data_IF_960746458064
#
_entry.id   IF_960746458064
#
_cell.length_a   1.000
_cell.length_b   1.000
_cell.length_c   1.000
_cell.angle_alpha   90.00
_cell.angle_beta   90.00
_cell.angle_gamma   90.00
#
_symmetry.space_group_name_H-M   'P 1'
#
loop_
_entity.id
_entity.type
_entity.pdbx_description
1 polymer ?
#
# COMPACT_ATOMS: atom_id res chain seq x y z
N UNK A 1 15.91 -8.87 13.14
CA UNK A 1 16.75 -9.48 12.89
C UNK A 1 17.88 -9.03 11.14
N UNK A 2 17.06 -9.96 10.13
CA UNK A 2 17.38 -10.07 8.93
C UNK A 2 18.04 -8.53 8.71
N UNK A 3 17.06 -7.50 8.33
CA UNK A 3 17.37 -6.11 7.78
C UNK A 3 18.58 -5.19 8.69
N UNK A 4 18.06 -5.31 9.71
CA UNK A 4 19.06 -4.55 11.15
C UNK A 4 20.62 -5.50 10.66
N UNK A 5 20.86 -6.60 10.23
CA UNK A 5 21.85 -7.36 10.30
C UNK A 5 22.31 -7.06 8.95
N UNK A 6 21.56 -6.91 8.00
CA UNK A 6 22.09 -6.41 6.48
C UNK A 6 22.36 -5.37 6.18
N UNK A 7 21.79 -4.43 6.91
CA UNK A 7 22.16 -2.59 7.17
C UNK A 7 23.85 -2.23 7.69
N UNK A 8 23.46 -3.23 9.20
CA UNK A 8 24.99 -2.76 10.06
C UNK A 8 25.56 -3.27 9.05
N UNK A 9 26.14 -4.82 8.62
CA UNK A 9 26.96 -5.14 7.36
C UNK A 9 27.55 -4.07 5.89
N UNK A 10 26.40 -3.48 5.82
CA UNK A 10 26.45 -2.44 5.13
C UNK A 10 27.12 -0.97 5.38
N UNK A 11 27.69 -1.33 6.70
CA UNK A 11 27.57 0.17 7.24
C UNK A 11 26.33 1.32 7.41
N UNK A 12 25.10 0.84 7.27
CA UNK A 12 24.35 1.94 7.46
C UNK A 12 23.31 1.09 8.63
N UNK A 13 22.57 2.56 8.94
CA UNK A 13 22.07 2.43 10.14
C UNK A 13 20.31 2.92 9.89
N UNK A 14 19.51 2.08 10.88
CA UNK A 14 18.09 2.30 10.16
C UNK A 14 17.19 1.96 11.84
N UNK A 15 16.14 2.86 11.90
CA UNK A 15 15.96 2.94 13.00
C UNK A 15 14.03 2.28 12.43
N UNK A 16 14.01 1.10 13.54
CA UNK A 16 12.58 0.44 12.87
C UNK A 16 11.43 0.55 14.06
N UNK A 17 10.44 1.11 13.00
CA UNK A 17 9.10 1.20 14.04
C UNK A 17 8.58 0.04 13.94
N UNK A 18 8.02 -0.60 14.54
CA UNK A 18 6.93 -1.55 14.59
C UNK A 18 5.50 -1.12 14.63
N UNK A 19 4.47 -0.97 13.88
CA UNK A 19 3.29 -0.36 13.78
C UNK A 19 2.27 -1.35 14.47
N UNK A 20 1.51 -1.03 15.36
CA UNK A 20 0.31 -1.72 15.99
C UNK A 20 -0.81 -1.52 14.96
N UNK A 21 -1.68 -2.65 15.12
CA UNK A 21 -3.15 -2.03 14.15
C UNK A 21 -3.69 -0.66 14.51
N UNK A 22 -3.72 0.19 13.19
CA UNK A 22 -4.57 1.06 13.55
C UNK A 22 -3.60 2.58 13.90
N UNK A 23 -2.09 2.00 14.09
CA UNK A 23 -1.16 3.29 14.33
C UNK A 23 -0.40 3.79 13.26
N UNK A 24 -0.45 2.89 12.18
CA UNK A 24 0.23 3.28 10.82
C UNK A 24 0.67 4.41 10.20
N UNK A 25 -0.67 4.73 10.14
CA UNK A 25 -0.92 6.21 9.08
C UNK A 25 -0.16 7.29 10.21
N UNK A 26 -0.28 7.15 11.42
CA UNK A 26 0.49 8.27 12.04
C UNK A 26 1.67 8.34 12.11
N UNK A 27 2.44 6.85 12.54
CA UNK A 27 3.71 6.25 12.63
C UNK A 27 4.74 7.03 11.26
N UNK A 28 3.96 6.20 10.31
CA UNK A 28 4.02 6.84 8.98
C UNK A 28 4.81 8.38 8.53
N UNK A 29 3.63 8.89 8.66
CA UNK A 29 3.86 10.20 8.87
C UNK A 29 5.01 11.41 9.46
N UNK A 30 5.12 10.36 10.63
CA UNK A 30 6.01 10.88 11.64
C UNK A 30 7.67 10.50 11.17
N UNK A 31 7.65 9.20 10.73
CA UNK A 31 8.84 8.39 9.87
C UNK A 31 9.33 8.76 8.77
N UNK A 32 8.42 9.55 8.14
CA UNK A 32 8.52 10.29 6.62
C UNK A 32 9.08 11.83 7.26
N UNK A 33 8.31 12.65 7.98
CA UNK A 33 9.04 13.79 8.19
C UNK A 33 10.09 13.66 8.72
N UNK A 34 10.64 12.82 9.76
CA UNK A 34 11.80 12.53 9.99
C UNK A 34 13.05 12.26 8.78
N UNK A 35 12.51 11.12 8.28
CA UNK A 35 13.12 11.00 7.09
C UNK A 35 13.88 12.01 6.03
N UNK A 36 12.83 13.61 5.70
CA UNK A 36 13.31 14.14 5.09
C UNK A 36 14.04 15.24 5.71
N UNK A 37 14.04 15.51 6.97
CA UNK A 37 14.95 16.22 8.13
C UNK A 37 16.15 15.85 8.25
N UNK A 38 16.09 14.65 7.90
CA UNK A 38 17.31 13.52 7.71
C UNK A 38 18.01 13.85 6.41
N UNK A 39 17.44 14.19 5.98
CA UNK A 39 17.70 13.62 4.32
C UNK A 39 17.99 12.39 3.74
N UNK A 40 17.51 11.57 4.32
CA UNK A 40 16.94 9.77 4.22
C UNK A 40 15.50 9.46 3.41
N UNK A 41 15.82 8.40 3.68
CA UNK A 41 14.10 7.90 2.73
C UNK A 41 13.46 6.82 4.07
N UNK A 42 12.18 7.20 3.94
CA UNK A 42 11.39 5.90 4.41
C UNK A 42 11.32 4.86 4.24
N UNK A 43 11.40 3.43 4.43
CA UNK A 43 11.23 2.19 3.80
C UNK A 43 10.10 1.40 4.00
N UNK A 44 9.05 1.55 3.53
CA UNK A 44 7.93 0.10 4.02
C UNK A 44 8.31 -1.07 3.95
N UNK A 45 7.95 -1.40 5.25
CA UNK A 45 8.43 -3.06 4.84
C UNK A 45 6.89 -3.45 5.55
N UNK A 46 6.35 -4.80 4.78
CA UNK A 46 5.15 -5.23 4.38
C UNK A 46 4.08 -5.28 3.19
N UNK A 47 2.78 -5.41 3.37
CA UNK A 47 2.03 -5.63 1.83
C UNK A 47 1.84 -4.49 1.47
N UNK A 48 0.87 -4.37 0.32
CA UNK A 48 0.50 -3.41 -0.58
C UNK A 48 -0.33 -1.99 -0.19
N UNK A 49 -1.19 -2.36 1.40
CA UNK A 49 -1.90 -1.77 2.02
C UNK A 49 -0.73 -0.91 2.90
N UNK A 50 0.20 -1.28 3.27
CA UNK A 50 1.22 -1.14 3.77
C UNK A 50 2.12 0.08 3.22
N UNK A 51 2.52 -0.35 1.95
CA UNK A 51 3.20 0.25 1.00
C UNK A 51 2.72 1.72 0.90
N UNK A 52 0.98 1.41 0.42
CA UNK A 52 0.50 2.37 0.15
C UNK A 52 0.37 3.67 1.09
N UNK A 53 0.52 3.46 2.53
CA UNK A 53 -0.21 4.09 3.58
C UNK A 53 1.45 4.98 3.92
N UNK A 54 2.47 4.16 3.79
CA UNK A 54 3.96 5.07 4.13
C UNK A 54 3.85 5.74 2.73
N UNK A 55 3.52 5.36 1.45
CA UNK A 55 3.27 6.47 0.14
C UNK A 55 3.05 7.37 0.19
N UNK A 56 1.97 7.66 0.90
CA UNK A 56 1.03 8.39 0.84
C UNK A 56 1.40 9.71 2.01
N UNK A 57 2.07 9.35 2.97
CA UNK A 57 3.03 9.93 4.25
C UNK A 57 3.91 10.58 3.44
N UNK A 58 5.12 9.21 2.62
CA UNK A 58 6.31 10.18 1.97
C UNK A 58 5.57 11.11 0.76
N UNK A 59 4.87 11.07 0.05
CA UNK A 59 4.33 11.83 -0.50
C UNK A 59 3.82 13.28 -0.16
N UNK A 60 3.42 13.26 1.04
CA UNK A 60 3.06 14.62 1.92
C UNK A 60 4.05 15.27 2.18
N UNK A 61 4.80 14.39 2.68
CA UNK A 61 6.63 15.28 3.42
C UNK A 61 7.41 15.52 2.05
N UNK A 62 7.58 14.91 0.84
CA UNK A 62 7.97 15.12 -0.58
C UNK A 62 9.54 14.43 -0.26
N UNK A 63 9.64 13.09 1.06
CA UNK A 63 10.56 12.78 0.92
C UNK A 63 10.94 11.15 0.03
N UNK A 64 12.10 10.36 -0.02
CA UNK A 64 12.04 9.45 -0.79
C UNK A 64 11.64 7.88 -0.16
N UNK A 65 10.80 7.15 -1.10
CA UNK A 65 10.62 5.99 -0.21
C UNK A 65 11.13 4.76 -0.53
N UNK A 66 11.44 3.75 0.15
CA UNK A 66 11.98 2.25 -0.30
C UNK A 66 10.83 1.20 0.25
N UNK A 67 10.79 0.48 -0.45
CA UNK A 67 10.11 -0.89 -0.32
C UNK A 67 11.24 -2.31 -0.01
N UNK A 68 10.30 -2.75 1.18
CA UNK A 68 10.37 -4.38 1.44
C UNK A 68 9.52 -5.17 1.50
N UNK A 69 8.75 -5.83 -0.05
CA UNK A 69 7.56 -6.19 0.00
C UNK A 69 7.52 -7.51 0.80
N UNK A 70 6.33 -7.97 1.64
CA UNK A 70 6.22 -9.16 2.19
C UNK A 70 4.26 -9.21 2.60
N UNK A 71 4.11 -9.12 1.74
CA UNK A 71 2.52 -9.38 1.09
C UNK A 71 2.06 -10.56 0.33
N UNK A 72 1.29 -10.64 0.11
CA UNK A 72 0.66 -11.97 -0.95
C UNK A 72 1.16 -11.41 -2.01
N UNK A 73 0.52 -10.60 -2.84
CA UNK A 73 0.95 -9.52 -3.60
C UNK A 73 1.83 -9.45 -4.71
N UNK A 74 1.78 -7.69 -3.49
CA UNK A 74 3.32 -7.17 -3.84
C UNK A 74 3.19 -6.28 -5.16
N UNK A 75 2.09 -5.60 -5.66
CA UNK A 75 1.56 -4.95 -7.00
C UNK A 75 2.92 -4.15 -7.29
N UNK A 76 3.08 -3.09 -6.15
CA UNK A 76 3.48 -1.91 -6.70
C UNK A 76 5.43 -2.56 -6.85
N UNK A 77 5.85 -3.77 -5.65
CA UNK A 77 7.30 -4.16 -5.84
C UNK A 77 7.49 -4.67 -7.37
N UNK A 78 6.28 -5.74 -7.48
CA UNK A 78 6.81 -6.44 -8.98
C UNK A 78 6.39 -5.53 -10.09
N UNK A 79 5.64 -4.33 -9.87
CA UNK A 79 5.94 -3.34 -11.09
C UNK A 79 6.97 -2.72 -11.13
N UNK A 80 7.43 -2.04 -10.42
CA UNK A 80 8.61 -2.04 -10.29
C UNK A 80 10.23 -2.40 -10.05
N UNK A 81 10.14 -3.74 -10.36
CA UNK A 81 10.93 -4.97 -10.63
C UNK A 81 11.72 -4.94 -9.08
N UNK A 82 10.89 -4.41 -8.17
CA UNK A 82 11.53 -4.57 -6.36
C UNK A 82 11.31 -5.93 -6.43
N UNK A 83 12.91 -7.04 -5.78
CA UNK A 83 12.58 -8.08 -5.40
C UNK A 83 11.52 -8.18 -4.23
N UNK A 84 10.78 -9.64 -4.07
CA UNK A 84 9.58 -9.75 -2.99
C UNK A 84 10.27 -10.95 -2.21
N UNK A 85 12.04 -11.36 -2.53
CA UNK A 85 12.45 -12.04 -1.31
C UNK A 85 12.84 -11.02 -0.55
N UNK A 86 12.87 -11.12 0.85
CA UNK A 86 12.85 -9.80 1.75
C UNK A 86 14.44 -9.88 1.76
N UNK A 87 15.67 -10.72 1.50
CA UNK A 87 16.77 -10.63 1.71
C UNK A 87 17.46 -9.73 0.67
N UNK A 88 16.83 -10.52 -0.61
CA UNK A 88 17.13 -9.53 -1.98
C UNK A 88 16.53 -8.21 -2.19
N UNK A 89 15.58 -8.06 -1.41
CA UNK A 89 14.86 -6.58 -1.26
C UNK A 89 15.74 -5.66 -0.80
N UNK A 90 16.41 -6.25 0.70
CA UNK A 90 17.38 -5.05 1.56
C UNK A 90 18.64 -5.17 0.84
N UNK A 91 19.11 -6.34 -0.35
CA UNK A 91 20.64 -5.85 -0.75
C UNK A 91 20.43 -4.54 -1.93
N UNK A 92 19.18 -4.72 -2.97
CA UNK A 92 18.44 -4.24 -4.19
C UNK A 92 18.38 -2.41 -3.12
N UNK A 93 17.62 -2.28 -1.81
CA UNK A 93 17.53 -1.03 -0.96
C UNK A 93 18.69 -0.56 -1.26
N UNK A 94 19.88 -1.52 -0.94
CA UNK A 94 21.29 -0.92 -0.20
C UNK A 94 21.78 0.03 -1.28
N UNK A 95 22.05 -0.55 -2.75
CA UNK A 95 22.27 -0.30 -4.04
C UNK A 95 21.32 0.91 -5.00
N UNK A 96 20.23 0.94 -4.34
CA UNK A 96 19.14 1.77 -5.22
C UNK A 96 19.57 2.88 -5.02
N UNK A 97 19.14 3.69 -6.48
CA UNK A 97 19.00 5.47 -6.42
C UNK A 97 18.04 5.58 -6.54
N UNK A 98 17.54 7.10 -5.86
CA UNK A 98 16.40 7.85 -6.16
C UNK A 98 15.86 8.10 -7.31
N UNK A 99 14.91 7.35 -8.15
CA UNK A 99 13.85 8.11 -9.01
C UNK A 99 12.76 7.94 -8.55
N UNK A 100 12.05 9.01 -9.73
CA UNK A 100 10.97 9.45 -9.42
C UNK A 100 9.66 8.29 -9.74
N UNK A 101 8.56 8.32 -9.17
CA UNK A 101 7.72 7.83 -9.71
C UNK A 101 6.19 8.28 -9.80
N UNK A 102 6.02 7.97 -10.98
CA UNK A 102 4.06 8.73 -11.06
C UNK A 102 3.32 7.96 -9.80
N UNK A 103 2.68 8.61 -8.96
CA UNK A 103 1.69 8.09 -8.53
C UNK A 103 -0.05 9.09 -8.60
N UNK A 104 -1.25 8.75 -8.59
CA UNK A 104 -2.23 9.26 -8.84
C UNK A 104 -2.88 9.19 -7.37
N UNK A 105 -3.82 10.26 -7.56
CA UNK A 105 -4.50 10.51 -6.06
C UNK A 105 -6.33 10.48 -6.36
N UNK A 106 -7.19 10.16 -5.37
CA UNK A 106 -8.83 10.09 -5.30
C UNK A 106 -8.99 10.70 -4.34
N UNK A 107 -9.36 11.99 -4.28
CA UNK A 107 -9.86 12.94 -2.93
C UNK A 107 -8.71 12.76 -1.88
N UNK A 108 -7.55 12.91 -2.28
CA UNK A 108 -6.41 13.58 -1.63
C UNK A 108 -5.55 12.44 -1.29
N UNK A 109 -6.08 11.00 -1.68
CA UNK A 109 -4.96 10.19 -1.17
C UNK A 109 -4.87 9.43 -2.06
N UNK A 110 -3.11 8.47 -2.06
CA UNK A 110 -2.57 8.44 -2.73
C UNK A 110 -3.20 7.05 -3.29
N UNK A 111 -2.96 6.27 -4.42
CA UNK A 111 -2.66 4.76 -4.86
C UNK A 111 -2.05 4.74 -5.59
N UNK A 112 -1.48 3.43 -5.61
CA UNK A 112 0.13 3.30 -6.21
C UNK A 112 -0.38 1.98 -7.42
N UNK A 113 -1.49 0.99 -7.07
CA UNK A 113 -1.69 0.47 -8.25
C UNK A 113 -3.11 0.49 -8.87
N UNK A 114 -4.27 0.85 -8.26
CA UNK A 114 -5.67 0.75 -8.46
C UNK A 114 -6.55 1.98 -7.61
N UNK A 115 -7.83 2.61 -7.88
CA UNK A 115 -8.67 2.61 -7.46
C UNK A 115 -10.26 2.35 -7.85
N UNK A 116 -10.72 1.31 -6.88
CA UNK A 116 -11.93 0.84 -7.28
C UNK A 116 -13.36 1.82 -6.80
N UNK A 117 -14.13 1.20 -7.60
CA UNK A 117 -15.33 2.34 -7.48
C UNK A 117 -16.52 0.94 -7.48
N UNK A 118 -17.70 1.08 -6.90
CA UNK A 118 -18.86 0.41 -6.99
C UNK A 118 -19.19 -0.76 -6.83
N UNK A 119 -19.62 -1.92 -7.50
CA UNK A 119 -19.52 -3.02 -6.92
C UNK A 119 -18.38 -3.45 -6.40
N UNK A 120 -17.47 -3.72 -6.29
CA UNK A 120 -16.13 -4.13 -6.08
C UNK A 120 -15.50 -3.71 -4.66
N UNK A 121 -15.56 -2.59 -4.30
CA UNK A 121 -15.80 -1.82 -2.76
C UNK A 121 -16.78 -2.94 -2.08
N UNK A 122 -17.98 -2.90 -2.72
CA UNK A 122 -18.91 -3.85 -1.43
C UNK A 122 -18.56 -5.16 -1.64
N UNK A 123 -18.01 -5.89 -2.45
CA UNK A 123 -17.71 -7.32 -2.00
C UNK A 123 -16.96 -7.44 -1.39
N UNK A 124 -15.87 -6.64 -1.13
CA UNK A 124 -14.80 -6.48 -0.51
C UNK A 124 -15.45 -6.45 1.20
N UNK A 125 -15.97 -5.14 1.23
CA UNK A 125 -16.59 -5.10 2.44
C UNK A 125 -17.57 -5.94 3.43
N UNK A 126 -18.41 -6.46 2.52
CA UNK A 126 -19.33 -7.57 2.77
C UNK A 126 -18.84 -9.03 2.80
N UNK A 127 -17.88 -9.35 2.60
CA UNK A 127 -17.02 -10.51 2.73
C UNK A 127 -15.93 -10.48 3.96
N UNK A 128 -15.41 -8.73 4.16
CA UNK A 128 -14.76 -8.85 5.67
C UNK A 128 -15.68 -8.80 7.03
N UNK A 129 -16.74 -8.12 6.61
CA UNK A 129 -18.11 -8.62 7.74
C UNK A 129 -18.66 -9.38 7.76
N UNK A 130 -19.02 -10.77 6.83
CA UNK A 130 -19.37 -12.17 6.92
C UNK A 130 -18.32 -13.00 7.46
N UNK A 131 -16.88 -12.82 6.97
CA UNK A 131 -15.86 -13.00 8.12
C UNK A 131 -15.74 -13.05 9.86
N UNK A 132 -16.22 -12.04 9.82
CA UNK A 132 -15.77 -11.45 10.95
C UNK A 132 -17.06 -12.04 11.98
N UNK A 133 -18.58 -12.14 11.06
CA UNK A 133 -19.41 -12.80 12.22
C UNK A 133 -19.55 -14.36 11.54
N UNK A 134 -18.86 -15.37 10.31
CA UNK A 134 -19.00 -16.42 10.42
C UNK A 134 -18.14 -17.37 10.50
N UNK A 135 -16.79 -16.70 10.62
CA UNK A 135 -15.84 -17.30 10.34
C UNK A 135 -15.35 -17.38 9.06
N UNK A 136 -13.90 -18.67 8.41
CA UNK A 136 -13.31 -17.89 7.82
C UNK A 136 -13.45 -19.50 6.70
N UNK A 137 -15.06 -20.18 6.03
CA UNK A 137 -15.51 -20.53 5.46
C UNK A 137 -15.15 -20.06 3.63
N UNK A 138 -15.29 -20.81 2.81
CA UNK A 138 -15.34 -21.19 1.40
C UNK A 138 -16.58 -20.93 1.09
N UNK A 139 -17.76 -21.21 1.62
CA UNK A 139 -19.41 -21.29 1.61
C UNK A 139 -19.50 -19.94 2.51
N UNK A 140 -19.09 -19.81 3.44
CA UNK A 140 -19.49 -18.06 4.06
C UNK A 140 -19.53 -16.91 2.59
N UNK A 141 -17.81 -17.29 2.15
CA UNK A 141 -17.47 -16.22 1.13
C UNK A 141 -18.31 -15.98 0.05
N UNK A 142 -18.80 -17.70 -0.64
CA UNK A 142 -20.10 -17.34 -1.81
C UNK A 142 -20.63 -17.39 -1.13
N UNK A 143 -21.88 -17.50 -0.33
CA UNK A 143 -22.67 -17.40 0.14
C UNK A 143 -23.02 -15.37 0.45
N UNK A 144 -21.65 -14.98 1.01
CA UNK A 144 -21.71 -14.02 0.77
C UNK A 144 -21.79 -12.69 -0.42
N UNK A 145 -21.11 -13.25 -1.35
CA UNK A 145 -20.78 -12.47 -2.47
C UNK A 145 -22.12 -13.36 -3.48
N UNK A 146 -22.97 -13.71 -3.44
CA UNK A 146 -24.17 -14.50 -4.22
C UNK A 146 -25.47 -13.28 -3.51
N UNK A 147 -25.03 -13.29 -2.00
CA UNK A 147 -26.05 -11.91 -1.80
C UNK A 147 -25.73 -10.81 -1.83
N UNK A 148 -24.87 -10.13 -2.13
CA UNK A 148 -24.24 -8.95 -2.51
C UNK A 148 -24.69 -8.50 -4.16
N UNK A 149 -24.69 -9.64 -4.96
CA UNK A 149 -24.68 -9.55 -6.20
C UNK A 149 -26.34 -9.16 -6.14
N UNK A 150 -27.34 -10.08 -5.47
CA UNK A 150 -28.29 -10.00 -5.44
C UNK A 150 -29.19 -8.94 -4.77
N UNK A 151 -28.67 -7.96 -4.23
CA UNK A 151 -28.65 -7.08 -3.83
C UNK A 151 -28.68 -6.07 -4.90
N UNK A 152 -30.06 -5.11 -4.93
CA UNK A 152 -29.78 -3.87 -6.20
C UNK A 152 -28.79 -2.97 -5.68
N UNK A 153 -28.47 -2.95 -6.52
CA UNK A 153 -26.84 -2.01 -6.82
C UNK A 153 -27.03 -0.45 -6.61
N UNK A 154 -27.27 0.32 -6.27
CA UNK A 154 -26.87 1.58 -6.42
C UNK A 154 -25.97 2.13 -8.00
N UNK A 155 -26.86 2.33 -9.68
CA UNK A 155 -26.16 3.00 -10.42
C UNK A 155 -25.32 4.32 -10.02
N UNK A 156 -23.70 3.75 -10.41
CA UNK A 156 -22.98 5.17 -10.25
C UNK A 156 -22.81 6.42 -11.60
N UNK A 157 -23.24 7.11 -11.75
CA UNK A 157 -22.67 8.02 -12.81
C UNK A 157 -21.69 8.73 -12.16
N UNK A 158 -20.69 8.73 -13.36
CA UNK A 158 -19.30 9.22 -13.38
C UNK A 158 -18.66 9.96 -14.35
N UNK A 159 -18.37 11.29 -13.91
CA UNK A 159 -18.36 12.32 -14.78
C UNK A 159 -16.50 12.00 -14.71
N UNK A 160 -16.03 11.91 -15.95
CA UNK A 160 -14.39 11.42 -15.96
C UNK A 160 -13.74 12.74 -16.95
N UNK A 161 -12.79 13.74 -16.32
CA UNK A 161 -12.00 14.76 -17.38
C UNK A 161 -10.74 13.88 -17.43
N UNK A 162 -10.38 13.62 -18.40
CA UNK A 162 -8.96 13.56 -18.76
C UNK A 162 -8.61 14.76 -20.09
N UNK A 163 -7.77 15.41 -19.48
CA UNK A 163 -7.01 16.46 -20.40
C UNK A 163 -8.43 17.40 -20.64
N UNK A 164 -8.08 17.53 -22.18
CA UNK A 164 -9.56 18.24 -23.10
C UNK A 164 -10.77 17.02 -23.51
N UNK A 165 -10.41 15.95 -22.94
CA UNK A 165 -11.75 15.26 -23.32
C UNK A 165 -12.05 15.11 -21.93
N UNK A 166 -13.87 14.68 -21.80
CA UNK A 166 -14.98 14.26 -21.14
C UNK A 166 -15.38 13.00 -21.22
N UNK A 167 -15.39 12.15 -20.62
CA UNK A 167 -16.02 10.91 -21.03
C UNK A 167 -17.26 10.67 -20.01
N UNK A 168 -18.76 10.72 -20.20
CA UNK A 168 -19.82 10.69 -19.51
C UNK A 168 -20.26 9.10 -19.25
#
# INVERSE_FOLDING_TARGET
ALIENALSQAGRSAEIVLAPPGELPALAAQAAQKALHQNTAVVAVGGDGTVNTVAQAAHAQGCAMGVIAQGTFNYFARTHGIPTDPAQAVLALLDASIEPVQVATVNGQVFLVNASLGLYPELLEDREAYKARFGRSRWVAIAAACVTLLRSHRQLRLHIELGDSVHD
#
